data_IF_691967654536
#
_entry.id   IF_691967654536
#
_cell.length_a   1.000
_cell.length_b   1.000
_cell.length_c   1.000
_cell.angle_alpha   90.00
_cell.angle_beta   90.00
_cell.angle_gamma   90.00
#
_symmetry.space_group_name_H-M   'P 1'
#
loop_
_entity.id
_entity.type
_entity.pdbx_description
1 polymer ?
#
# COMPACT_ATOMS: atom_id res chain seq x y z
N UNK A 1 -23.04 -0.84 12.25
CA UNK A 1 -21.50 -0.70 11.31
C UNK A 1 -20.00 -1.07 12.54
N UNK A 2 -19.20 -2.40 11.97
CA UNK A 2 -18.50 -2.82 12.70
C UNK A 2 -16.83 -1.95 12.66
N UNK A 3 -16.63 -1.67 14.02
CA UNK A 3 -15.33 -0.77 14.59
C UNK A 3 -14.01 -1.48 13.73
N UNK A 4 -13.23 -0.54 12.57
CA UNK A 4 -12.12 -1.17 12.20
C UNK A 4 -10.96 -0.18 12.92
N UNK A 5 -9.74 -0.99 13.64
CA UNK A 5 -8.46 -1.10 13.87
C UNK A 5 -7.69 -1.52 12.88
N UNK A 6 -7.15 -0.08 13.18
CA UNK A 6 -5.66 -0.17 12.14
C UNK A 6 -4.29 -0.54 13.27
N UNK A 7 -3.24 -1.36 12.82
CA UNK A 7 -2.07 -1.69 13.42
C UNK A 7 -1.22 -2.18 12.93
N UNK A 8 0.29 -1.64 13.17
CA UNK A 8 0.83 -1.43 12.60
C UNK A 8 2.29 -1.94 12.25
N UNK A 9 2.67 -3.01 11.27
CA UNK A 9 4.16 -3.84 11.42
C UNK A 9 3.72 -5.29 12.22
N UNK A 10 2.49 -5.69 11.92
CA UNK A 10 2.17 -7.06 12.61
C UNK A 10 1.39 -7.52 11.74
N UNK A 11 1.60 -8.40 10.72
CA UNK A 11 1.47 -9.30 9.70
C UNK A 11 2.65 -10.16 9.51
N UNK A 12 2.40 -11.56 9.76
CA UNK A 12 2.98 -13.05 9.64
C UNK A 12 2.76 -12.82 8.01
N UNK A 13 3.79 -13.80 7.50
CA UNK A 13 3.60 -14.45 6.53
C UNK A 13 2.78 -15.36 5.65
N UNK A 14 2.10 -15.82 6.27
CA UNK A 14 0.80 -16.83 5.70
C UNK A 14 -0.14 -15.87 5.69
N UNK A 15 -0.47 -14.80 6.40
CA UNK A 15 -1.73 -13.70 6.86
C UNK A 15 -1.19 -13.00 5.65
N UNK A 16 -0.57 -12.88 5.13
CA UNK A 16 0.14 -12.11 3.90
C UNK A 16 -0.12 -12.60 2.46
N UNK A 17 0.18 -13.37 2.14
CA UNK A 17 -0.17 -14.61 1.33
C UNK A 17 -1.89 -14.84 0.88
N UNK A 18 -2.25 -15.23 2.19
CA UNK A 18 -3.69 -15.39 2.47
C UNK A 18 -4.69 -14.38 1.40
N UNK A 19 -3.88 -12.86 2.21
CA UNK A 19 -4.58 -11.58 1.39
C UNK A 19 -4.75 -11.44 0.45
N UNK A 20 -3.50 -11.74 -0.41
CA UNK A 20 -2.87 -11.51 -1.48
C UNK A 20 -3.78 -12.34 -1.92
N UNK A 21 -3.87 -13.87 -1.80
CA UNK A 21 -4.70 -14.21 -3.10
C UNK A 21 -6.33 -13.92 -2.54
N UNK A 22 -6.55 -13.50 -1.66
CA UNK A 22 -8.38 -13.21 -1.92
C UNK A 22 -8.24 -11.95 -2.47
N UNK A 23 -7.12 -11.05 -2.93
CA UNK A 23 -7.32 -9.98 -3.81
C UNK A 23 -7.13 -10.06 -5.29
N UNK A 24 -6.73 -11.46 -5.80
CA UNK A 24 -5.89 -12.01 -6.66
C UNK A 24 -4.83 -11.54 -7.09
N UNK A 25 -3.79 -11.28 -6.20
CA UNK A 25 -2.70 -10.61 -6.68
C UNK A 25 -1.63 -11.92 -7.31
N UNK A 26 -0.38 -11.65 -8.10
CA UNK A 26 0.47 -12.07 -7.55
C UNK A 26 1.01 -13.02 -7.06
N UNK A 27 0.74 -14.48 -6.97
CA UNK A 27 1.89 -15.48 -6.18
C UNK A 27 3.11 -15.07 -5.93
N UNK A 28 3.53 -15.43 -4.60
CA UNK A 28 4.70 -14.93 -4.14
C UNK A 28 5.21 -16.58 -3.58
N UNK A 29 6.54 -16.50 -3.56
CA UNK A 29 7.25 -18.20 -3.00
C UNK A 29 7.33 -17.07 -1.33
N UNK A 30 7.42 -18.29 -0.24
CA UNK A 30 7.25 -18.06 0.64
C UNK A 30 8.70 -16.99 1.39
N UNK A 31 9.64 -17.41 0.76
CA UNK A 31 10.80 -16.66 0.92
C UNK A 31 10.85 -15.94 0.18
N UNK A 32 10.28 -15.05 -0.79
CA UNK A 32 10.18 -13.76 -1.48
C UNK A 32 9.35 -12.80 -0.45
N UNK A 33 8.25 -13.51 -0.25
CA UNK A 33 7.47 -12.63 0.75
C UNK A 33 7.76 -12.19 2.03
N UNK A 34 8.73 -13.28 2.68
CA UNK A 34 9.43 -12.63 4.60
C UNK A 34 10.34 -11.78 4.17
N UNK A 35 11.30 -11.62 3.13
CA UNK A 35 11.98 -10.97 2.57
C UNK A 35 11.54 -9.61 2.07
N UNK A 36 10.42 -9.70 1.52
CA UNK A 36 9.58 -8.04 1.23
C UNK A 36 9.11 -7.67 2.48
N UNK A 37 8.17 -8.58 3.52
CA UNK A 37 7.49 -7.70 4.54
C UNK A 37 9.12 -7.50 5.26
N UNK A 38 10.16 -8.48 5.53
CA UNK A 38 11.66 -8.18 6.19
C UNK A 38 11.85 -6.76 6.40
N UNK A 39 11.83 -6.21 4.41
CA UNK A 39 12.14 -5.07 4.42
C UNK A 39 11.22 -4.02 3.82
N UNK A 40 10.22 -4.08 4.42
CA UNK A 40 9.30 -2.87 3.75
C UNK A 40 9.76 -1.49 5.14
N UNK A 41 9.46 -0.55 5.10
CA UNK A 41 9.33 0.75 5.34
C UNK A 41 8.64 0.87 6.72
N UNK A 42 7.16 0.67 6.30
CA UNK A 42 6.49 0.50 6.77
C UNK A 42 4.63 -0.40 6.48
N UNK A 43 4.43 -0.73 7.92
CA UNK A 43 3.07 -1.82 7.06
C UNK A 43 2.21 -1.23 8.12
N UNK A 44 0.83 -1.38 7.68
CA UNK A 44 -0.61 -0.86 8.62
C UNK A 44 -1.58 -2.37 7.68
N UNK A 45 -2.15 -2.50 9.13
CA UNK A 45 -3.20 -3.64 8.87
C UNK A 45 -4.37 -3.29 9.33
N UNK A 46 -5.66 -3.48 8.84
CA UNK A 46 -6.70 -3.48 9.03
C UNK A 46 -7.58 -4.49 9.25
N UNK A 47 -8.50 -4.24 10.79
CA UNK A 47 -8.75 -5.41 11.32
C UNK A 47 -10.59 -5.29 11.56
N UNK A 48 -10.86 -6.06 11.61
CA UNK A 48 -12.53 -5.87 12.28
C UNK A 48 -12.55 -7.26 13.07
N UNK A 49 -13.34 -7.39 14.46
CA UNK A 49 -13.24 -8.81 15.29
C UNK A 49 -12.38 -9.75 15.20
N UNK A 50 -11.27 -8.77 15.05
CA UNK A 50 -9.52 -9.57 15.34
C UNK A 50 -8.88 -10.56 14.00
N UNK A 51 -10.49 -10.47 12.83
CA UNK A 51 -9.62 -10.23 11.41
C UNK A 51 -9.17 -9.38 10.79
N UNK A 52 -7.82 -9.62 9.77
CA UNK A 52 -7.52 -8.89 9.03
C UNK A 52 -8.48 -9.08 7.77
N UNK A 53 -8.34 -7.76 7.44
CA UNK A 53 -9.53 -7.30 6.05
C UNK A 53 -8.88 -6.28 5.61
N UNK A 54 -7.50 -5.42 6.09
CA UNK A 54 -7.04 -5.04 4.75
C UNK A 54 -5.60 -4.85 4.99
N UNK A 55 -4.75 -4.32 4.10
CA UNK A 55 -3.48 -4.21 4.59
C UNK A 55 -2.86 -2.70 3.58
N UNK A 56 -1.95 -2.00 3.86
CA UNK A 56 -1.30 -1.19 3.57
C UNK A 56 0.57 -1.79 3.75
N UNK A 57 1.13 -1.65 2.19
CA UNK A 57 2.78 -1.83 2.59
C UNK A 57 3.59 -0.83 1.88
N UNK A 58 4.28 0.25 2.56
CA UNK A 58 5.62 1.23 2.03
C UNK A 58 6.35 0.24 1.81
N UNK A 59 7.31 0.99 0.72
CA UNK A 59 8.99 0.56 0.61
C UNK A 59 9.66 1.60 -0.05
N UNK A 60 10.91 1.94 0.15
CA UNK A 60 11.64 2.85 -0.37
C UNK A 60 12.66 3.66 1.44
N UNK A 61 13.45 4.56 0.31
CA UNK A 61 14.53 5.52 1.29
C UNK A 61 13.92 6.31 2.44
N UNK A 62 12.53 6.34 2.63
CA UNK A 62 12.06 7.12 3.41
C UNK A 62 12.66 8.53 3.22
N UNK A 63 12.88 9.20 2.72
CA UNK A 63 13.71 10.78 2.46
C UNK A 63 13.43 11.01 1.37
N UNK A 64 13.75 10.82 -0.10
CA UNK A 64 13.75 11.25 -1.09
C UNK A 64 11.87 10.25 -1.81
N UNK A 65 12.06 9.40 -1.54
CA UNK A 65 11.12 8.09 -1.94
C UNK A 65 10.03 7.26 -1.14
N UNK A 66 9.20 7.02 -1.17
CA UNK A 66 8.11 6.23 -0.64
C UNK A 66 7.25 6.00 -1.63
N UNK A 67 7.40 4.45 -1.57
CA UNK A 67 6.03 3.85 -2.70
C UNK A 67 5.04 2.83 -2.07
N UNK A 68 3.91 3.14 -2.22
CA UNK A 68 2.64 2.28 -1.88
C UNK A 68 3.02 0.84 -2.87
N UNK A 69 3.25 0.09 -2.50
CA UNK A 69 3.52 -1.54 -3.25
C UNK A 69 1.98 -2.22 -3.07
N UNK A 70 1.56 -2.58 -1.87
CA UNK A 70 0.41 -2.96 -1.66
C UNK A 70 -0.65 -2.27 -1.66
N UNK A 71 -1.91 -2.10 -1.83
CA UNK A 71 -3.53 -1.78 -0.89
C UNK A 71 -4.45 -2.93 -1.08
N UNK A 72 -4.25 -3.50 -0.59
CA UNK A 72 -5.05 -4.60 -0.30
C UNK A 72 -6.40 -4.45 0.83
N UNK A 73 -7.72 -4.84 0.04
CA UNK A 73 -8.70 -5.17 0.61
C UNK A 73 -9.44 -6.04 0.95
N UNK A 74 -9.94 -7.39 1.22
CA UNK A 74 -10.70 -8.02 1.58
C UNK A 74 -12.34 -7.98 0.52
N UNK A 75 -12.07 -8.68 -0.41
CA UNK A 75 -13.11 -8.53 -1.31
C UNK A 75 -14.47 -8.31 -0.57
N UNK A 76 -14.64 -9.38 1.06
CA UNK A 76 -15.99 -9.03 1.34
C UNK A 76 -16.35 -7.52 2.34
N UNK A 77 -15.06 -6.88 2.35
CA UNK A 77 -15.13 -5.82 3.32
C UNK A 77 -14.40 -4.45 1.94
N UNK A 78 -14.82 -4.64 1.09
CA UNK A 78 -14.82 -3.27 -0.07
C UNK A 78 -16.25 -2.18 0.53
N UNK A 79 -15.97 -1.11 0.02
CA UNK A 79 -16.78 -0.16 0.18
C UNK A 79 -17.13 0.16 1.56
N UNK A 80 -16.62 0.08 2.70
CA UNK A 80 -16.85 0.57 3.69
C UNK A 80 -15.55 1.40 4.22
N UNK A 81 -14.46 2.31 3.18
CA UNK A 81 -14.13 2.92 3.19
C UNK A 81 -12.65 2.84 4.18
N UNK A 82 -11.91 1.51 4.46
CA UNK A 82 -11.54 0.96 5.02
C UNK A 82 -10.11 1.20 3.86
N UNK A 83 -9.88 1.23 2.75
CA UNK A 83 -9.03 1.82 2.00
C UNK A 83 -8.58 3.08 2.22
N UNK A 84 -9.69 3.91 1.96
CA UNK A 84 -9.11 5.54 2.62
C UNK A 84 -8.66 5.44 4.17
N UNK A 85 -8.98 4.65 4.83
CA UNK A 85 -8.48 4.79 6.06
C UNK A 85 -7.04 3.89 5.99
N UNK A 86 -6.39 3.41 5.32
CA UNK A 86 -5.15 2.51 5.21
C UNK A 86 -4.51 3.74 4.53
N UNK A 87 -4.58 4.28 2.94
CA UNK A 87 -4.34 5.26 2.09
C UNK A 87 -4.18 6.14 3.56
N UNK A 88 -4.96 7.09 3.99
CA UNK A 88 -4.42 8.09 5.07
C UNK A 88 -3.50 8.04 6.12
N UNK A 89 -3.87 6.65 6.24
CA UNK A 89 -2.43 5.81 7.43
C UNK A 89 -0.87 6.29 6.78
N UNK A 90 -0.86 5.49 5.65
CA UNK A 90 0.03 5.83 4.90
C UNK A 90 0.85 7.16 4.31
N UNK A 91 -0.21 8.02 4.01
CA UNK A 91 0.35 9.40 4.34
C UNK A 91 0.91 10.08 5.13
N UNK A 92 -0.17 10.31 6.45
CA UNK A 92 0.19 10.50 7.56
C UNK A 92 2.17 10.02 8.19
N UNK A 93 2.24 8.88 7.83
CA UNK A 93 3.54 8.11 8.10
C UNK A 93 4.35 8.95 6.97
N UNK A 94 4.23 9.41 6.51
CA UNK A 94 5.86 9.53 5.24
C UNK A 94 5.77 11.05 5.58
N UNK A 95 4.01 12.28 5.44
CA UNK A 95 4.55 13.38 6.10
C UNK A 95 5.06 13.64 7.47
N UNK A 96 5.27 12.44 8.56
CA UNK A 96 5.79 12.61 9.64
C UNK A 96 7.50 12.24 9.33
N UNK A 97 7.79 11.10 8.36
CA UNK A 97 9.18 11.26 7.67
C UNK A 97 9.86 12.83 7.32
N UNK A 98 8.97 13.41 6.60
CA UNK A 98 9.43 14.47 5.42
C UNK A 98 9.66 15.92 6.39
N UNK A 99 10.98 15.98 6.18
CA UNK A 99 11.78 16.98 7.27
C UNK A 99 11.11 18.37 6.74
N UNK A 100 11.58 19.37 7.18
CA UNK A 100 10.93 21.03 6.99
C UNK A 100 11.91 21.33 6.05
N UNK A 101 11.44 22.22 5.04
CA UNK A 101 12.19 22.38 3.90
C UNK A 101 12.45 21.30 2.92
N UNK A 102 11.91 20.19 2.79
CA UNK A 102 11.93 19.20 1.46
C UNK A 102 10.72 18.75 1.13
N UNK A 103 10.57 17.85 0.03
CA UNK A 103 9.60 16.82 -0.17
C UNK A 103 9.98 15.37 -0.23
N UNK A 104 9.10 14.59 -0.18
CA UNK A 104 9.11 13.37 -0.48
C UNK A 104 8.00 13.02 -1.66
N UNK A 105 8.98 11.93 -2.41
CA UNK A 105 7.75 11.67 -3.71
C UNK A 105 6.96 10.12 -2.90
N UNK A 106 5.89 10.38 -2.73
CA UNK A 106 5.16 9.15 -2.70
C UNK A 106 4.39 8.53 -3.50
N UNK A 107 4.47 7.39 -4.55
CA UNK A 107 3.97 7.04 -5.47
C UNK A 107 3.80 5.43 -5.41
N UNK A 108 2.74 5.06 -6.20
CA UNK A 108 2.07 3.57 -6.65
C UNK A 108 1.96 3.74 -8.13
N UNK A 109 1.88 2.07 -8.56
CA UNK A 109 1.12 2.04 -9.69
C UNK A 109 -0.27 1.17 -9.58
N UNK A 110 -1.25 2.41 -9.93
CA UNK A 110 -2.48 2.41 -9.94
C UNK A 110 -2.85 1.33 -10.84
N UNK A 111 -4.03 0.45 -10.33
CA UNK A 111 -4.58 -0.74 -10.52
C UNK A 111 -5.78 -0.07 -11.65
N UNK A 112 -5.89 -0.60 -12.83
CA UNK A 112 -7.01 -0.27 -14.01
C UNK A 112 -8.59 0.06 -13.34
N UNK A 113 -8.84 1.52 -13.52
CA UNK A 113 -10.02 1.66 -12.85
C UNK A 113 -10.22 2.11 -11.45
N UNK A 114 -9.00 2.58 -10.97
CA UNK A 114 -8.76 2.90 -9.73
C UNK A 114 -8.38 4.42 -9.06
N UNK A 115 -8.07 5.13 -10.31
CA UNK A 115 -8.02 6.45 -10.53
C UNK A 115 -8.49 7.05 -9.83
N UNK A 116 -9.70 7.25 -10.18
CA UNK A 116 -10.19 8.39 -8.90
C UNK A 116 -10.77 8.30 -7.58
N UNK A 117 -10.29 6.88 -7.15
CA UNK A 117 -9.80 6.73 -5.52
C UNK A 117 -8.45 7.32 -5.21
N UNK A 118 -7.35 7.03 -6.04
CA UNK A 118 -6.40 7.93 -5.71
C UNK A 118 -6.27 9.80 -5.58
N UNK A 119 -7.19 10.19 -7.00
CA UNK A 119 -7.39 11.74 -7.12
C UNK A 119 -8.34 12.13 -5.48
N UNK A 120 -8.82 11.41 -5.22
CA UNK A 120 -9.04 11.84 -3.65
C UNK A 120 -8.38 12.01 -3.15
N UNK A 121 -7.31 11.50 -2.98
CA UNK A 121 -6.32 11.61 -1.56
C UNK A 121 -5.20 12.19 -2.29
N UNK A 122 -5.34 13.47 -3.38
CA UNK A 122 -4.52 14.12 -3.78
C UNK A 122 -3.19 13.87 -4.49
N UNK A 123 -3.35 12.50 -4.90
CA UNK A 123 -2.77 11.70 -6.34
C UNK A 123 -3.01 11.88 -7.15
N UNK A 124 -1.70 12.48 -8.17
CA UNK A 124 -2.24 12.52 -9.45
C UNK A 124 -1.20 11.83 -10.71
N UNK A 125 -2.47 11.36 -11.73
CA UNK A 125 -1.76 10.43 -12.41
C UNK A 125 -0.57 10.85 -13.38
N UNK A 126 0.26 10.39 -13.94
CA UNK A 126 1.51 10.39 -15.29
C UNK A 126 1.25 9.50 -16.27
N UNK A 127 1.45 10.06 -17.30
CA UNK A 127 2.11 11.32 -17.78
C UNK A 127 1.23 12.48 -17.37
N UNK A 128 1.90 13.94 -17.44
CA UNK A 128 1.78 14.78 -17.30
C UNK A 128 1.86 15.79 -18.83
N UNK A 129 1.91 16.83 -19.06
CA UNK A 129 2.64 18.13 -19.00
C UNK A 129 4.64 17.77 -19.22
N UNK A 130 4.73 18.09 -18.15
CA UNK A 130 6.19 17.89 -17.39
C UNK A 130 6.76 16.46 -16.94
N UNK A 131 5.71 15.81 -16.79
CA UNK A 131 6.19 14.36 -16.39
C UNK A 131 5.70 13.21 -16.89
N UNK A 132 6.67 12.44 -16.99
CA UNK A 132 6.88 11.43 -18.11
C UNK A 132 6.08 10.22 -17.80
N UNK A 133 5.63 9.20 -18.13
CA UNK A 133 5.29 7.96 -17.44
C UNK A 133 5.78 7.42 -16.27
N UNK A 134 4.77 6.61 -15.71
CA UNK A 134 5.82 5.49 -14.56
C UNK A 134 6.57 4.08 -15.77
N UNK A 135 7.48 3.16 -15.53
CA UNK A 135 7.74 2.39 -17.01
C UNK A 135 8.28 1.51 -15.67
N UNK A 136 7.44 0.01 -16.47
CA UNK A 136 7.87 -1.30 -15.23
C UNK A 136 8.94 -2.25 -16.21
N UNK A 137 9.28 -3.12 -15.58
CA UNK A 137 10.24 -4.43 -16.21
C UNK A 137 10.02 -5.42 -15.55
N UNK A 138 9.66 -6.14 -15.69
CA UNK A 138 9.44 -7.75 -14.97
C UNK A 138 11.27 -8.61 -15.28
N UNK A 139 11.56 -8.07 -14.28
CA UNK A 139 13.18 -9.45 -14.42
C UNK A 139 12.69 -11.05 -13.99
N UNK A 140 12.57 -12.05 -14.80
CA UNK A 140 12.34 -13.54 -14.03
C UNK A 140 13.55 -14.23 -14.81
N UNK A 141 13.76 -15.50 -13.91
CA UNK A 141 14.83 -16.37 -14.28
C UNK A 141 14.28 -17.56 -14.36
#
# INVERSE_FOLDING_TARGET
MKLVTLVSNNVGVDTYLELRKAVNFKPLSRTQAKKALDNSLYIVCAYIDAKIVGMGRLVGDGAVICYIQDLMIHPDYQHYGIGSAIIDDLIEYVENLCEEGTEIMLDLMCAVGREPFYHKHEFISRPTDKLGPGMIRYIRK
#
